data_IF_585877868289
#
_entry.id   IF_585877868289
#
_cell.length_a   1.000
_cell.length_b   1.000
_cell.length_c   1.000
_cell.angle_alpha   90.00
_cell.angle_beta   90.00
_cell.angle_gamma   90.00
#
_symmetry.space_group_name_H-M   'P 1'
#
loop_
_entity.id
_entity.type
_entity.pdbx_description
1 polymer ?
#
# COMPACT_ATOMS: atom_id res chain seq x y z
N UNK A 1 -1.70 28.60 3.01
CA UNK A 1 -2.79 28.95 3.67
C UNK A 1 -3.01 28.18 4.14
N UNK A 2 -3.57 28.51 5.87
CA UNK A 2 -3.71 27.96 6.83
C UNK A 2 -5.89 27.44 6.06
N UNK A 3 -5.53 26.06 6.65
CA UNK A 3 -7.02 25.08 6.43
C UNK A 3 -7.55 25.24 7.79
N UNK A 4 -8.40 26.25 8.30
CA UNK A 4 -9.42 25.66 9.49
C UNK A 4 -10.60 25.85 9.56
N UNK A 5 -11.20 24.89 9.39
CA UNK A 5 -12.29 24.54 9.54
C UNK A 5 -12.90 23.12 9.93
N UNK A 6 -12.71 23.28 11.34
CA UNK A 6 -13.27 21.86 11.89
C UNK A 6 -14.72 21.65 11.64
N UNK A 7 -15.55 22.02 11.02
CA UNK A 7 -17.12 21.49 10.62
C UNK A 7 -17.31 20.10 11.18
N UNK A 8 -17.98 20.35 12.10
CA UNK A 8 -19.72 19.27 11.73
C UNK A 8 -19.78 18.46 10.17
N UNK A 9 -20.04 17.37 9.92
CA UNK A 9 -20.20 16.63 9.03
C UNK A 9 -21.18 17.20 8.19
N UNK A 10 -20.67 18.49 7.17
CA UNK A 10 -21.05 18.09 5.75
C UNK A 10 -21.36 16.97 5.25
N UNK A 11 -22.62 16.83 3.98
CA UNK A 11 -22.65 16.47 3.41
C UNK A 11 -21.19 15.67 2.59
N UNK A 12 -20.81 14.53 3.10
CA UNK A 12 -19.63 13.76 1.98
C UNK A 12 -19.79 14.42 0.61
N UNK A 13 -18.34 15.33 0.08
CA UNK A 13 -18.29 15.74 -1.06
C UNK A 13 -19.05 15.44 -2.35
N UNK A 14 -18.51 13.89 -2.17
CA UNK A 14 -18.81 12.97 -3.72
C UNK A 14 -20.33 12.66 -3.30
N UNK A 15 -21.07 12.59 -2.62
CA UNK A 15 -22.19 12.54 -2.48
C UNK A 15 -22.96 13.74 -3.22
N UNK A 16 -22.31 14.89 -3.68
CA UNK A 16 -23.22 15.70 -4.45
C UNK A 16 -22.54 15.98 -5.77
N UNK A 17 -21.79 14.94 -6.38
CA UNK A 17 -21.56 14.98 -7.78
C UNK A 17 -21.92 13.83 -8.27
N UNK A 18 -21.82 14.59 -9.91
CA UNK A 18 -22.83 13.73 -10.82
C UNK A 18 -22.10 12.36 -10.75
N UNK A 19 -22.62 11.55 -11.24
CA UNK A 19 -21.87 10.32 -12.11
C UNK A 19 -20.83 9.76 -12.52
N UNK A 20 -20.86 11.05 -13.50
CA UNK A 20 -19.52 11.32 -14.57
C UNK A 20 -18.30 11.89 -13.81
N UNK A 21 -18.75 12.61 -12.86
CA UNK A 21 -17.77 13.16 -11.98
C UNK A 21 -16.67 12.48 -10.92
N UNK A 22 -17.81 11.46 -10.64
CA UNK A 22 -17.14 10.35 -9.56
C UNK A 22 -16.64 9.71 -10.34
N UNK A 23 -16.92 9.17 -11.44
CA UNK A 23 -16.24 8.22 -12.19
C UNK A 23 -14.78 8.68 -12.57
N UNK A 24 -14.73 9.71 -12.88
CA UNK A 24 -13.69 11.14 -13.54
C UNK A 24 -12.52 10.63 -12.19
N UNK A 25 -13.04 10.92 -11.17
CA UNK A 25 -12.40 11.29 -9.51
C UNK A 25 -12.02 9.89 -9.51
N UNK A 26 -12.56 9.21 -9.30
CA UNK A 26 -11.82 7.31 -8.89
C UNK A 26 -11.11 6.78 -10.35
N UNK A 27 -10.64 7.79 -11.38
CA UNK A 27 -9.93 6.76 -12.78
C UNK A 27 -8.83 7.28 -12.89
N UNK A 28 -8.03 7.49 -12.17
CA UNK A 28 -6.44 8.04 -11.95
C UNK A 28 -5.86 8.49 -13.70
N UNK A 29 -6.14 7.26 -14.50
CA UNK A 29 -5.80 7.44 -15.63
C UNK A 29 -6.23 8.57 -16.32
N UNK A 30 -7.26 9.29 -15.92
CA UNK A 30 -7.84 10.50 -16.14
C UNK A 30 -7.24 11.59 -15.84
N UNK A 31 -6.38 12.03 -14.78
CA UNK A 31 -5.54 12.66 -13.97
C UNK A 31 -4.07 12.58 -14.42
N UNK A 32 -3.47 11.67 -15.23
CA UNK A 32 -2.18 11.98 -15.44
C UNK A 32 -2.05 13.32 -16.40
N UNK A 33 -1.07 13.40 -16.02
CA UNK A 33 0.21 14.89 -16.85
C UNK A 33 1.16 15.02 -18.28
N UNK A 34 2.22 14.03 -17.78
CA UNK A 34 3.00 13.27 -18.52
C UNK A 34 2.65 12.73 -20.03
N UNK A 35 1.70 11.72 -19.63
CA UNK A 35 1.18 11.12 -20.88
C UNK A 35 0.03 10.89 -20.80
N UNK A 36 -0.43 10.25 -21.84
CA UNK A 36 -2.29 10.21 -21.81
C UNK A 36 -2.53 8.75 -21.10
N UNK A 37 -3.67 8.38 -20.74
CA UNK A 37 -4.26 7.84 -20.26
C UNK A 37 -4.00 6.74 -20.45
N UNK A 38 -3.78 5.95 -21.28
CA UNK A 38 -3.41 4.41 -22.23
C UNK A 38 -2.13 4.24 -22.27
N UNK A 39 -1.17 5.54 -22.48
CA UNK A 39 0.07 5.46 -22.42
C UNK A 39 0.92 4.76 -21.04
N UNK A 40 0.30 5.90 -20.10
CA UNK A 40 0.08 6.06 -18.61
C UNK A 40 0.55 4.42 -18.32
N UNK A 41 -1.10 4.13 -18.70
CA UNK A 41 -0.96 2.41 -17.69
C UNK A 41 -0.03 1.55 -18.36
N UNK A 42 0.01 1.38 -19.81
CA UNK A 42 1.47 0.82 -20.55
C UNK A 42 2.64 0.80 -20.33
N UNK A 43 2.97 2.25 -19.49
CA UNK A 43 3.77 2.59 -18.83
C UNK A 43 4.30 1.76 -17.66
N UNK A 44 3.45 1.82 -16.73
CA UNK A 44 3.34 1.39 -15.75
C UNK A 44 3.23 0.43 -15.35
N UNK A 45 2.45 -1.04 -16.50
CA UNK A 45 2.77 -2.21 -16.23
C UNK A 45 4.06 -2.50 -16.86
N UNK A 46 4.73 -2.02 -17.58
CA UNK A 46 6.12 -2.32 -18.32
C UNK A 46 6.87 -2.28 -17.18
N UNK A 47 7.17 -1.29 -16.60
CA UNK A 47 7.98 -0.73 -15.75
C UNK A 47 7.75 -1.88 -14.66
N UNK A 48 6.99 -2.07 -14.22
CA UNK A 48 6.35 -2.98 -13.18
C UNK A 48 7.33 -3.98 -13.68
N UNK A 49 6.77 -4.86 -14.58
CA UNK A 49 7.20 -5.98 -15.03
C UNK A 49 9.11 -6.20 -15.44
N UNK A 50 9.33 -5.12 -15.54
CA UNK A 50 10.80 -4.84 -15.76
C UNK A 50 11.45 -5.07 -14.56
N UNK A 51 10.97 -4.61 -13.47
CA UNK A 51 11.56 -4.77 -11.92
C UNK A 51 11.23 -5.42 -11.41
N UNK A 52 10.84 -6.71 -11.98
CA UNK A 52 10.51 -7.88 -11.80
C UNK A 52 11.21 -9.60 -11.85
N UNK A 53 13.13 -8.20 -12.39
CA UNK A 53 13.70 -9.06 -13.07
C UNK A 53 14.06 -10.17 -14.18
N UNK A 54 13.41 -9.81 -14.61
CA UNK A 54 13.08 -10.01 -16.25
C UNK A 54 14.46 -9.38 -17.57
N UNK A 55 14.26 -7.92 -17.04
CA UNK A 55 15.44 -7.56 -17.98
C UNK A 55 15.86 -6.29 -17.30
N UNK A 56 16.29 -6.31 -15.56
CA UNK A 56 16.86 -5.60 -14.71
C UNK A 56 18.59 -5.09 -15.20
N UNK A 57 18.74 -3.98 -15.78
CA UNK A 57 20.25 -3.84 -16.09
C UNK A 57 21.22 -4.34 -15.24
N UNK A 58 21.22 -5.08 -14.13
CA UNK A 58 22.28 -5.78 -13.20
C UNK A 58 22.87 -6.54 -13.82
N UNK A 59 24.33 -6.63 -13.62
CA UNK A 59 25.56 -7.28 -13.86
C UNK A 59 24.96 -8.88 -12.73
N UNK A 60 24.05 -8.92 -11.75
CA UNK A 60 23.68 -9.97 -11.11
C UNK A 60 22.33 -9.77 -10.76
N UNK A 61 21.14 -10.22 -10.72
CA UNK A 61 19.97 -10.02 -10.11
C UNK A 61 19.92 -10.58 -8.85
N UNK A 62 19.20 -10.03 -7.51
CA UNK A 62 19.20 -10.65 -6.35
C UNK A 62 18.61 -11.54 -6.52
N UNK A 63 18.76 -12.26 -5.13
CA UNK A 63 18.56 -13.66 -5.19
C UNK A 63 16.84 -13.91 -4.57
N UNK A 64 15.98 -14.76 -5.24
CA UNK A 64 14.75 -14.63 -5.56
C UNK A 64 14.32 -16.18 -5.12
N UNK A 65 13.50 -16.15 -4.05
CA UNK A 65 12.68 -17.09 -4.50
C UNK A 65 11.07 -16.93 -4.49
N UNK A 66 10.81 -17.74 -5.66
CA UNK A 66 9.56 -17.48 -6.51
C UNK A 66 8.46 -17.88 -6.19
N UNK A 67 7.20 -17.85 -6.09
CA UNK A 67 5.99 -18.88 -5.97
C UNK A 67 6.13 -19.43 -4.12
N UNK A 68 6.52 -18.72 -3.21
CA UNK A 68 6.45 -19.63 -2.52
C UNK A 68 5.00 -19.50 -2.01
N UNK A 69 4.54 -20.53 -1.37
CA UNK A 69 2.75 -20.65 -0.98
C UNK A 69 2.96 -20.26 -0.09
N UNK A 70 1.62 -19.14 0.44
CA UNK A 70 1.48 -18.68 2.07
C UNK A 70 -0.13 -19.48 2.03
N UNK A 71 -0.75 -20.03 1.45
CA UNK A 71 -1.80 -20.80 1.35
C UNK A 71 -2.52 -21.36 0.51
N UNK A 72 -3.47 -21.84 0.27
CA UNK A 72 -3.41 -23.23 -0.57
C UNK A 72 -4.18 -22.94 -2.01
N UNK A 73 -4.71 -21.51 -1.74
CA UNK A 73 -5.32 -20.91 -3.35
C UNK A 73 -3.96 -20.83 -4.04
N UNK A 74 -4.41 -20.63 -5.84
CA UNK A 74 -3.39 -20.34 -6.54
C UNK A 74 -2.70 -18.99 -7.18
N UNK A 75 -3.79 -18.16 -6.09
CA UNK A 75 -3.17 -16.50 -6.08
C UNK A 75 -2.30 -16.44 -4.92
N UNK A 76 -2.29 -17.45 -3.80
CA UNK A 76 -1.81 -17.31 -2.32
C UNK A 76 -0.11 -17.52 -2.23
N UNK A 77 0.30 -16.73 -3.38
CA UNK A 77 1.81 -16.62 -3.49
C UNK A 77 2.95 -15.41 -3.07
N UNK A 78 3.90 -15.83 -2.33
CA UNK A 78 4.63 -14.44 -2.16
C UNK A 78 5.87 -14.48 -2.77
N UNK A 79 6.61 -13.86 -3.53
CA UNK A 79 7.99 -13.32 -4.45
C UNK A 79 8.66 -12.87 -3.28
N UNK A 80 10.06 -13.65 -2.65
CA UNK A 80 10.87 -12.89 -1.87
C UNK A 80 12.14 -12.48 -2.13
N UNK A 81 12.28 -11.33 -2.60
CA UNK A 81 13.62 -11.00 -3.02
C UNK A 81 14.79 -10.71 -1.89
N UNK A 82 16.14 -11.24 -1.83
CA UNK A 82 16.57 -11.28 -0.47
C UNK A 82 17.74 -10.12 -1.05
N UNK A 83 18.80 -9.49 0.16
CA UNK A 83 19.48 -8.36 -0.21
C UNK A 83 20.84 -8.98 -0.67
N UNK A 84 21.45 -8.57 -1.48
CA UNK A 84 23.13 -9.28 -2.13
C UNK A 84 23.64 -8.97 -0.56
N UNK A 85 24.31 -10.44 -0.66
CA UNK A 85 25.39 -10.48 0.79
C UNK A 85 26.13 -9.93 1.02
N UNK A 86 26.77 -8.40 1.31
CA UNK A 86 27.15 -7.50 1.62
C UNK A 86 27.52 -7.61 3.03
N UNK A 87 25.98 -7.97 4.05
CA UNK A 87 25.88 -7.16 5.49
C UNK A 87 25.77 -8.54 5.87
N UNK A 88 27.27 -8.65 6.83
CA UNK A 88 27.13 -10.32 7.51
C UNK A 88 26.06 -10.47 8.22
N UNK A 89 24.29 -9.95 7.93
CA UNK A 89 23.41 -10.39 8.53
C UNK A 89 22.86 -11.51 8.26
N UNK A 90 22.05 -12.67 8.75
CA UNK A 90 21.28 -13.56 8.25
C UNK A 90 20.12 -12.73 7.59
N UNK A 91 19.40 -13.41 6.93
CA UNK A 91 18.80 -13.35 6.15
C UNK A 91 17.12 -12.68 6.50
N UNK A 92 17.57 -13.90 7.95
CA UNK A 92 16.12 -13.95 8.87
C UNK A 92 16.43 -12.76 9.51
N UNK A 93 16.82 -11.72 9.97
CA UNK A 93 17.20 -10.50 10.71
C UNK A 93 17.46 -9.11 9.68
N UNK A 94 16.86 -9.03 8.72
CA UNK A 94 16.24 -7.96 7.92
C UNK A 94 15.11 -7.62 7.96
N UNK A 95 15.35 -6.45 7.39
CA UNK A 95 14.12 -5.40 7.62
C UNK A 95 13.41 -6.63 6.73
N UNK A 96 11.78 -6.35 6.63
CA UNK A 96 11.16 -6.94 5.39
C UNK A 96 10.27 -5.62 4.91
N UNK A 97 10.02 -5.09 3.63
CA UNK A 97 8.50 -4.97 2.96
C UNK A 97 8.12 -5.60 2.09
N UNK A 98 6.65 -5.43 2.93
CA UNK A 98 5.82 -6.32 1.79
C UNK A 98 4.97 -4.97 1.22
N UNK A 99 5.42 -5.64 -0.35
CA UNK A 99 4.50 -4.47 -1.45
C UNK A 99 3.58 -5.34 -1.93
N UNK A 100 1.99 -4.59 -1.76
CA UNK A 100 0.31 -4.83 -1.85
C UNK A 100 0.16 -4.56 -3.28
N UNK A 101 1.14 -4.03 -4.27
CA UNK A 101 1.06 -3.46 -5.85
C UNK A 101 0.54 -4.88 -6.33
N UNK A 102 -0.64 -4.60 -7.50
CA UNK A 102 -0.54 -5.48 -8.50
C UNK A 102 0.67 -6.22 -8.87
N UNK A 103 0.73 -7.65 -8.55
CA UNK A 103 1.57 -8.83 -8.42
C UNK A 103 2.19 -8.67 -9.67
N UNK A 104 2.22 -8.29 -11.01
CA UNK A 104 2.22 -8.80 -11.88
C UNK A 104 3.69 -7.43 -12.56
N UNK A 105 2.96 -6.59 -11.29
CA UNK A 105 3.91 -5.06 -11.49
C UNK A 105 4.08 -4.62 -10.12
N UNK A 106 4.10 -5.04 -9.55
CA UNK A 106 4.89 -4.86 -7.69
C UNK A 106 6.30 -4.53 -7.64
N UNK A 107 7.15 -4.87 -8.83
CA UNK A 107 8.79 -5.14 -8.51
C UNK A 107 9.04 -3.56 -8.21
N UNK A 108 8.87 -2.42 -8.72
CA UNK A 108 9.63 -1.19 -8.49
C UNK A 108 10.56 -1.10 -7.08
N UNK A 109 10.04 -1.39 -6.12
CA UNK A 109 11.01 -0.70 -4.90
C UNK A 109 12.02 -1.81 -4.69
N UNK A 110 12.01 -3.49 -5.34
CA UNK A 110 12.59 -4.30 -5.40
C UNK A 110 14.14 -3.96 -5.14
N UNK A 111 14.55 -3.64 -6.17
CA UNK A 111 16.22 -3.32 -7.28
C UNK A 111 16.72 -1.95 -5.72
N UNK A 112 16.18 -0.70 -5.34
CA UNK A 112 16.85 0.33 -4.42
C UNK A 112 16.71 -0.34 -3.14
N UNK A 113 15.73 -1.31 -2.93
CA UNK A 113 15.54 -1.24 -1.45
C UNK A 113 16.38 -3.11 -0.83
N UNK A 114 16.65 -3.70 -1.66
CA UNK A 114 17.48 -5.05 -2.09
C UNK A 114 18.88 -4.72 -1.93
N UNK A 115 19.21 -3.32 -2.61
CA UNK A 115 20.80 -3.18 -2.81
C UNK A 115 21.37 -2.22 -1.79
N UNK A 116 20.59 -1.65 -0.45
CA UNK A 116 20.72 -1.25 0.93
C UNK A 116 20.47 -2.32 1.83
N UNK A 117 19.93 -3.61 1.74
CA UNK A 117 19.79 -4.31 2.78
C UNK A 117 18.65 -4.97 3.08
N UNK A 118 17.70 -4.02 2.61
CA UNK A 118 16.17 -4.90 3.06
C UNK A 118 16.05 -5.88 1.92
N UNK A 119 15.07 -6.91 2.80
CA UNK A 119 14.16 -8.00 2.12
C UNK A 119 13.21 -7.40 1.53
N UNK A 120 12.44 -7.49 0.12
CA UNK A 120 11.03 -7.35 -0.15
C UNK A 120 10.11 -8.47 -0.56
N UNK A 121 8.81 -8.81 0.25
CA UNK A 121 7.98 -9.38 -0.53
C UNK A 121 6.97 -8.93 -1.51
N UNK A 122 6.89 -9.66 -2.39
CA UNK A 122 5.67 -8.98 -3.40
C UNK A 122 4.52 -9.99 -2.89
N UNK A 123 3.67 -9.81 -2.77
CA UNK A 123 1.96 -10.68 -2.79
C UNK A 123 1.72 -10.47 -3.30
N UNK A 124 1.15 -12.23 -3.87
CA UNK A 124 0.17 -11.97 -4.74
C UNK A 124 -1.25 -12.35 -4.30
N UNK A 125 -2.76 -11.86 -4.60
CA UNK A 125 -3.56 -12.05 -3.91
C UNK A 125 -4.51 -12.13 -5.08
N UNK A 126 -5.98 -12.76 -4.64
CA UNK A 126 -6.84 -13.21 -5.80
C UNK A 126 -7.64 -11.58 -6.11
N UNK A 127 -8.06 -11.23 -7.30
CA UNK A 127 -8.94 -9.81 -8.11
C UNK A 127 -9.98 -9.86 -8.27
N UNK A 128 -10.73 -8.93 -8.06
CA UNK A 128 -12.23 -9.16 -8.39
C UNK A 128 -12.22 -9.57 -10.01
N UNK A 129 -13.20 -9.88 -10.86
CA UNK A 129 -14.08 -10.54 -9.83
C UNK A 129 -13.98 -11.70 -9.43
N UNK A 130 -12.92 -12.75 -9.35
CA UNK A 130 -12.50 -13.74 -8.74
C UNK A 130 -12.37 -13.84 -7.21
N UNK A 131 -11.67 -12.95 -6.80
CA UNK A 131 -11.98 -12.77 -5.14
C UNK A 131 -12.51 -11.62 -4.52
N UNK A 132 -13.42 -11.42 -4.08
CA UNK A 132 -14.14 -10.60 -2.71
C UNK A 132 -12.99 -9.52 -2.47
N UNK A 133 -13.45 -8.45 -1.48
CA UNK A 133 -12.05 -7.21 -0.79
C UNK A 133 -12.40 -8.49 0.33
N UNK A 134 -13.40 -8.95 0.88
CA UNK A 134 -12.81 -9.68 2.16
C UNK A 134 -11.73 -10.81 1.95
N UNK A 135 -11.80 -11.61 0.69
CA UNK A 135 -10.94 -12.42 0.73
C UNK A 135 -9.79 -11.68 0.40
N UNK A 136 -9.43 -10.77 -0.26
CA UNK A 136 -8.39 -9.75 -0.12
C UNK A 136 -7.90 -9.87 0.60
N UNK A 137 -8.66 -9.01 1.83
CA UNK A 137 -8.01 -8.96 3.17
C UNK A 137 -7.37 -9.69 3.96
N UNK A 138 -8.04 -10.86 4.08
CA UNK A 138 -7.76 -12.22 4.53
C UNK A 138 -6.31 -12.88 4.01
N UNK A 139 -6.28 -12.70 2.56
CA UNK A 139 -5.09 -13.30 1.89
C UNK A 139 -3.91 -12.42 1.94
N UNK A 140 -4.08 -11.08 1.99
CA UNK A 140 -2.78 -10.30 2.92
C UNK A 140 -2.66 -10.59 3.99
N UNK A 141 -3.59 -10.62 4.89
CA UNK A 141 -3.35 -10.74 6.29
C UNK A 141 -2.71 -12.16 6.28
N UNK A 142 -3.13 -13.40 5.75
CA UNK A 142 -2.37 -14.83 6.05
C UNK A 142 -0.80 -14.44 5.50
N UNK A 143 -0.71 -13.91 4.48
CA UNK A 143 0.89 -13.32 4.02
C UNK A 143 1.58 -13.02 4.56
N UNK A 144 1.46 -11.92 5.61
CA UNK A 144 1.78 -11.33 6.54
C UNK A 144 1.90 -12.12 8.03
N UNK A 145 1.45 -12.76 8.35
CA UNK A 145 1.31 -14.01 9.10
C UNK A 145 2.16 -15.36 8.30
N UNK A 146 2.32 -15.43 7.59
CA UNK A 146 3.41 -16.33 6.74
C UNK A 146 4.77 -15.66 6.47
N UNK A 147 4.71 -14.24 6.36
CA UNK A 147 5.95 -13.76 6.15
C UNK A 147 6.80 -13.63 7.89
N UNK A 148 6.00 -13.62 8.56
CA UNK A 148 6.15 -13.31 10.51
C UNK A 148 6.80 -14.89 10.72
N UNK A 149 6.38 -15.92 10.59
CA UNK A 149 6.21 -17.12 11.00
C UNK A 149 7.97 -17.70 10.62
N UNK A 150 7.73 -16.83 9.38
CA UNK A 150 8.63 -17.59 8.19
C UNK A 150 10.48 -17.02 8.81
N UNK A 151 10.53 -16.06 9.07
CA UNK A 151 11.22 -14.75 9.45
C UNK A 151 10.99 -14.49 11.06
N UNK A 152 11.09 -14.81 12.12
CA UNK A 152 10.57 -14.86 13.67
C UNK A 152 11.63 -14.02 14.20
N UNK A 153 13.00 -14.01 13.61
CA UNK A 153 14.05 -12.64 14.09
C UNK A 153 14.34 -11.58 13.13
N UNK A 154 13.40 -10.76 12.18
CA UNK A 154 13.50 -9.75 11.57
C UNK A 154 13.70 -8.53 12.31
N UNK A 155 14.35 -7.73 10.95
CA UNK A 155 14.36 -6.33 12.05
C UNK A 155 13.29 -5.35 12.08
N UNK A 156 11.89 -6.01 11.55
CA UNK A 156 11.11 -5.12 11.67
C UNK A 156 9.84 -5.27 9.93
N UNK A 157 8.70 -5.69 10.23
CA UNK A 157 7.81 -5.68 8.57
C UNK A 157 7.58 -4.38 8.59
N UNK A 158 7.76 -3.51 7.20
CA UNK A 158 6.67 -2.95 6.80
C UNK A 158 5.84 -3.18 5.34
N UNK A 159 4.73 -2.59 4.94
CA UNK A 159 4.30 -2.69 4.56
C UNK A 159 3.68 -1.48 3.53
N UNK A 160 4.05 -2.20 1.93
CA UNK A 160 3.90 -0.44 1.19
C UNK A 160 2.61 -0.93 0.08
N UNK A 161 2.16 -0.15 0.61
CA UNK A 161 0.60 -0.08 -0.52
C UNK A 161 0.38 0.67 -1.21
N UNK A 162 -0.16 0.53 -2.84
CA UNK A 162 -0.63 1.68 -3.66
C UNK A 162 -1.85 1.37 -3.97
N UNK A 163 -1.96 2.78 -4.28
CA UNK A 163 -4.35 2.61 -4.47
C UNK A 163 -4.69 1.61 -3.80
N UNK A 164 -5.42 0.55 -4.61
CA UNK A 164 -6.19 -0.40 -3.86
C UNK A 164 -5.31 -1.13 -2.70
N UNK A 165 -3.98 -1.74 -2.93
CA UNK A 165 -3.44 -1.93 -2.24
C UNK A 165 -3.40 -1.12 -1.08
N UNK A 166 -3.03 0.29 -1.44
CA UNK A 166 -2.46 1.03 -0.06
C UNK A 166 -3.96 0.91 1.36
N UNK A 167 -4.64 0.17 0.66
CA UNK A 167 -6.65 0.04 1.20
C UNK A 167 -6.30 -1.01 1.77
N UNK A 168 -5.69 -2.28 1.29
CA UNK A 168 -5.38 -3.46 1.65
C UNK A 168 -4.49 -3.22 2.89
N UNK A 169 -3.01 -2.32 3.08
CA UNK A 169 -2.09 -2.74 3.84
C UNK A 169 -2.80 -1.26 4.75
N UNK A 170 -3.59 -0.37 5.01
CA UNK A 170 -4.15 -0.08 6.11
C UNK A 170 -5.29 -1.08 6.73
N UNK A 171 -5.84 -2.09 6.06
CA UNK A 171 -6.41 -3.16 6.72
C UNK A 171 -5.96 -3.59 7.69
N UNK A 172 -4.51 -4.03 7.38
CA UNK A 172 -3.36 -4.77 8.49
C UNK A 172 -3.17 -3.91 9.82
N UNK A 173 -3.42 -2.52 9.57
CA UNK A 173 -3.55 -1.87 11.38
C UNK A 173 -4.81 -2.82 12.07
N UNK A 174 -5.84 -3.08 11.14
CA UNK A 174 -7.34 -3.45 12.03
C UNK A 174 -7.27 -5.14 12.09
N UNK A 175 -6.13 -5.64 11.36
CA UNK A 175 -6.21 -7.60 11.77
C UNK A 175 -5.88 -7.63 12.98
N UNK A 176 -7.09 -8.78 13.32
CA UNK A 176 -6.97 -9.19 14.37
C UNK A 176 -6.08 -10.50 14.48
N UNK A 177 -4.81 -9.97 14.58
CA UNK A 177 -3.63 -10.89 14.38
C UNK A 177 -3.21 -12.18 15.76
N UNK A 178 -4.08 -12.38 16.71
CA UNK A 178 -4.40 -13.17 17.55
C UNK A 178 -4.65 -14.65 16.83
N UNK A 179 -5.96 -14.52 16.14
CA UNK A 179 -6.67 -15.26 15.34
C UNK A 179 -6.07 -15.95 14.22
N UNK A 180 -4.83 -15.41 14.15
CA UNK A 180 -3.85 -16.47 13.29
C UNK A 180 -2.78 -16.39 13.76
N UNK A 181 -2.36 -16.52 15.25
CA UNK A 181 -1.65 -17.03 15.84
C UNK A 181 -0.59 -16.59 16.12
N UNK A 182 -0.08 -15.16 15.44
CA UNK A 182 0.89 -14.58 15.18
C UNK A 182 1.17 -13.27 16.22
N UNK A 183 1.73 -12.63 16.00
CA UNK A 183 1.94 -10.86 16.48
C UNK A 183 3.28 -10.61 15.89
N UNK A 184 2.69 -10.22 14.40
CA UNK A 184 3.56 -9.77 13.24
C UNK A 184 4.59 -8.30 13.91
N UNK A 185 5.98 -8.41 13.86
CA UNK A 185 6.91 -7.33 14.08
C UNK A 185 6.44 -5.71 13.28
N UNK A 186 5.51 -5.45 13.29
CA UNK A 186 4.94 -4.21 11.61
C UNK A 186 5.66 -3.02 12.92
N UNK A 187 6.41 -2.23 11.73
CA UNK A 187 7.52 -1.04 12.04
C UNK A 187 6.65 -0.17 11.07
N UNK A 188 6.10 -0.04 9.71
CA UNK A 188 5.56 0.92 9.31
C UNK A 188 4.68 0.57 8.47
N UNK A 189 4.16 1.57 7.74
CA UNK A 189 3.02 1.61 6.89
C UNK A 189 3.43 2.61 5.58
N UNK A 190 3.78 1.95 4.44
CA UNK A 190 3.51 3.26 3.57
C UNK A 190 2.51 3.60 2.51
N UNK A 191 1.66 4.08 2.65
CA UNK A 191 0.13 4.02 2.23
C UNK A 191 -0.02 5.04 1.24
N UNK A 192 0.24 4.74 -0.23
CA UNK A 192 0.56 5.84 -0.92
C UNK A 192 -0.85 5.92 -2.56
N UNK A 193 -1.37 6.83 -2.43
CA UNK A 193 -1.96 7.38 -2.98
C UNK A 193 -3.57 6.28 -2.83
N UNK A 194 -3.92 5.68 -1.67
CA UNK A 194 -4.80 5.03 -1.37
C UNK A 194 -6.33 5.37 -1.09
N UNK A 195 -7.24 4.64 -1.57
CA UNK A 195 -8.85 4.61 -1.22
C UNK A 195 -9.13 4.25 0.46
N UNK A 196 -9.29 5.08 1.35
CA UNK A 196 -9.76 4.23 2.65
C UNK A 196 -11.02 4.68 3.01
N UNK A 197 -11.86 5.44 2.18
CA UNK A 197 -13.11 4.94 2.03
C UNK A 197 -14.04 4.74 1.05
N UNK A 198 -14.31 3.46 1.41
CA UNK A 198 -15.05 2.62 -0.28
C UNK A 198 -16.37 2.66 -0.64
N UNK A 199 -17.23 3.70 0.27
CA UNK A 199 -18.63 3.61 -0.02
C UNK A 199 -18.82 4.50 -1.38
N UNK A 200 -18.02 5.30 -1.76
CA UNK A 200 -17.46 6.17 -3.07
C UNK A 200 -17.60 5.03 -3.84
N UNK A 201 -16.91 4.12 -4.42
CA UNK A 201 -16.42 3.15 -5.29
C UNK A 201 -17.61 2.14 -5.70
N UNK A 202 -18.58 2.25 -4.50
CA UNK A 202 -20.33 1.35 -4.94
C UNK A 202 -20.32 2.18 -6.38
N UNK A 203 -20.90 3.67 -6.06
CA UNK A 203 -21.26 4.03 -7.40
C UNK A 203 -20.29 4.42 -9.20
N UNK A 204 -19.05 3.71 -8.94
CA UNK A 204 -18.24 3.52 -9.86
C UNK A 204 -18.46 2.53 -10.42
N UNK A 205 -17.90 2.47 -11.73
CA UNK A 205 -17.37 0.70 -12.94
C UNK A 205 -16.69 0.19 -12.09
N UNK A 206 -15.65 0.55 -10.81
CA UNK A 206 -14.79 -0.51 -10.30
C UNK A 206 -15.87 -1.61 -9.87
N UNK A 207 -17.03 -1.05 -9.13
CA UNK A 207 -18.23 -2.15 -8.76
C UNK A 207 -18.82 -2.66 -9.67
N UNK A 208 -18.89 -2.98 -10.99
CA UNK A 208 -19.14 -4.03 -11.52
C UNK A 208 -18.36 -5.18 -11.97
N UNK A 209 -17.03 -5.27 -11.08
CA UNK A 209 -16.09 -6.35 -10.66
C UNK A 209 -16.27 -6.65 -9.21
N UNK A 210 -15.97 -5.32 -8.36
CA UNK A 210 -15.78 -5.54 -7.08
C UNK A 210 -17.16 -6.37 -6.66
N UNK A 211 -18.71 -6.07 -7.05
CA UNK A 211 -19.82 -6.12 -6.54
C UNK A 211 -20.63 -5.88 -5.27
N UNK A 212 -19.52 -5.05 -4.58
CA UNK A 212 -19.81 -4.20 -2.90
C UNK A 212 -21.13 -3.96 -2.65
N UNK A 213 -21.72 -4.37 -1.63
CA UNK A 213 -22.75 -3.84 -0.77
C UNK A 213 -22.53 -2.65 0.19
N UNK A 214 -23.31 -1.95 0.27
CA UNK A 214 -22.65 -0.92 1.57
C UNK A 214 -22.15 -1.86 2.68
N UNK A 215 -22.44 -3.11 3.17
CA UNK A 215 -21.89 -3.49 4.32
C UNK A 215 -20.24 -4.05 3.88
N UNK A 216 -20.16 -4.08 3.18
CA UNK A 216 -18.73 -5.08 2.51
C UNK A 216 -18.01 -3.67 2.18
N UNK A 217 -18.46 -2.48 1.70
CA UNK A 217 -18.04 -1.27 1.80
C UNK A 217 -17.63 -0.62 2.57
N UNK A 218 -18.53 -0.50 3.70
CA UNK A 218 -17.96 0.08 5.22
C UNK A 218 -17.17 -0.91 5.95
N UNK A 219 -17.21 -2.20 5.68
CA UNK A 219 -16.45 -3.22 6.73
C UNK A 219 -14.96 -2.76 6.01
N UNK A 220 -14.53 -3.02 4.65
CA UNK A 220 -13.56 -2.79 3.83
C UNK A 220 -12.70 -1.06 4.09
N UNK A 221 -13.86 -0.24 4.40
CA UNK A 221 -13.54 0.72 5.14
C UNK A 221 -12.29 0.94 6.02
N UNK A 222 -10.82 1.03 5.64
CA UNK A 222 -10.30 1.61 7.13
C UNK A 222 -10.17 2.43 7.63
N UNK A 223 -11.00 3.43 7.00
CA UNK A 223 -11.09 4.97 7.72
C UNK A 223 -12.39 4.82 8.52
N UNK A 224 -13.17 4.19 8.03
CA UNK A 224 -14.58 4.08 9.43
C UNK A 224 -13.92 3.12 11.06
N UNK A 225 -12.74 2.88 10.61
CA UNK A 225 -12.62 1.68 11.76
C UNK A 225 -11.49 2.02 12.84
N UNK A 226 -10.15 2.93 12.04
CA UNK A 226 -9.25 3.11 12.86
C UNK A 226 -8.94 3.58 13.79
N UNK A 227 -10.25 4.48 13.97
CA UNK A 227 -10.47 5.45 15.26
C UNK A 227 -10.78 4.72 16.41
N UNK A 228 -11.04 3.20 16.31
CA UNK A 228 -11.53 2.44 17.08
C UNK A 228 -10.21 1.24 17.81
N UNK A 229 -9.34 1.73 16.76
CA UNK A 229 -8.12 0.29 16.70
C UNK A 229 -6.72 0.99 17.80
N UNK A 230 -6.15 -0.18 18.07
CA UNK A 230 -5.16 0.23 18.91
C UNK A 230 -3.67 -0.36 18.32
N UNK A 231 -2.40 0.31 18.00
CA UNK A 231 -1.20 0.07 17.21
C UNK A 231 -1.06 -1.33 18.07
N UNK A 232 -0.53 -2.05 17.21
CA UNK A 232 0.17 -3.77 18.04
C UNK A 232 1.07 -3.06 18.73
N UNK A 233 2.17 -2.07 18.21
CA UNK A 233 3.52 -1.77 18.28
C UNK A 233 3.06 -0.28 17.82
N UNK A 234 3.48 0.52 19.24
CA UNK A 234 3.47 2.21 19.35
C UNK A 234 4.42 2.58 18.87
N UNK A 235 5.63 1.97 18.34
CA UNK A 235 6.50 2.45 17.53
C UNK A 235 6.32 2.72 15.77
N UNK A 236 5.30 1.94 15.67
CA UNK A 236 4.94 1.46 14.08
C UNK A 236 4.35 3.33 13.70
N UNK A 237 5.25 3.43 12.54
CA UNK A 237 4.70 4.77 11.48
C UNK A 237 4.12 4.53 10.38
N UNK A 238 2.96 5.18 10.16
CA UNK A 238 2.53 5.55 9.02
C UNK A 238 2.22 6.38 8.63
N UNK A 239 2.79 6.29 7.45
CA UNK A 239 2.96 7.74 5.99
C UNK A 239 2.01 6.95 5.24
N UNK A 240 1.32 8.18 4.89
CA UNK A 240 0.08 8.31 4.44
C UNK A 240 0.74 9.42 3.11
N UNK A 241 0.58 9.30 1.98
CA UNK A 241 1.04 9.89 0.24
C UNK A 241 0.31 10.05 -0.52
N UNK A 242 0.39 11.05 -1.00
CA UNK A 242 -0.11 11.44 -2.54
C UNK A 242 0.15 11.94 -3.54
N UNK A 243 0.06 11.93 -4.30
CA UNK A 243 0.59 12.42 -5.45
C UNK A 243 -0.18 13.91 -5.91
N UNK A 244 0.82 14.79 -6.15
CA UNK A 244 0.13 16.25 -6.44
C UNK A 244 -0.86 16.43 -7.73
N UNK A 245 -0.62 15.27 -8.66
CA UNK A 245 -1.71 14.99 -10.04
C UNK A 245 -2.46 13.77 -9.61
N UNK A 246 -3.00 13.34 -8.32
CA UNK A 246 -3.99 12.69 -7.80
C UNK A 246 -5.04 13.60 -8.48
N UNK A 247 -6.44 12.86 -8.18
CA UNK A 247 -7.66 13.48 -8.57
C UNK A 247 -7.78 13.91 -7.32
N UNK A 248 -8.89 14.77 -6.90
CA UNK A 248 -9.13 15.93 -5.51
C UNK A 248 -9.78 14.73 -4.44
N UNK A 249 -10.01 13.75 -5.37
CA UNK A 249 -11.02 12.35 -3.78
C UNK A 249 -9.47 11.51 -3.47
N UNK A 250 -8.44 11.49 -4.40
CA UNK A 250 -7.34 10.59 -3.44
C UNK A 250 -6.71 11.56 -2.30
N UNK A 251 -6.64 12.85 -3.06
CA UNK A 251 -6.24 14.12 -1.74
C UNK A 251 -6.94 14.19 -0.51
N UNK A 252 -8.57 14.38 -0.73
CA UNK A 252 -9.11 14.31 0.32
C UNK A 252 -9.27 12.75 1.21
N UNK A 253 -9.60 11.91 0.61
CA UNK A 253 -9.24 10.28 1.25
C UNK A 253 -7.91 10.11 2.11
N UNK A 254 -6.72 10.51 1.64
CA UNK A 254 -5.29 10.62 2.15
C UNK A 254 -5.28 11.46 3.08
N UNK A 255 -6.05 12.69 3.23
CA UNK A 255 -5.79 13.85 4.67
C UNK A 255 -7.06 13.47 5.28
N UNK A 256 -7.98 12.46 4.99
CA UNK A 256 -8.95 12.59 6.25
C UNK A 256 -8.91 11.19 6.91
N UNK A 257 -7.72 10.46 6.14
CA UNK A 257 -7.20 9.20 6.90
C UNK A 257 -6.12 9.49 7.28
N UNK A 258 -5.18 10.08 7.10
CA UNK A 258 -3.97 10.92 8.00
C UNK A 258 -4.64 11.29 9.23
N UNK A 259 -5.78 12.79 8.78
CA UNK A 259 -6.28 13.16 10.44
C UNK A 259 -6.85 12.17 11.19
N UNK A 260 -7.46 11.12 10.79
CA UNK A 260 -8.39 10.04 11.76
C UNK A 260 -7.05 9.32 12.83
N UNK A 261 -6.20 9.13 12.29
CA UNK A 261 -4.51 8.12 12.73
C UNK A 261 -3.77 9.50 13.01
N UNK A 262 -3.58 10.67 13.37
CA UNK A 262 -3.22 11.97 13.88
C UNK A 262 -4.07 12.08 15.43
N UNK A 263 -5.06 12.44 14.97
CA UNK A 263 -6.40 12.53 16.34
C UNK A 263 -6.15 11.27 17.24
N UNK A 264 -5.83 10.19 16.35
CA UNK A 264 -5.61 8.81 17.49
C UNK A 264 -4.40 9.06 18.13
N UNK A 265 -3.19 9.54 17.73
CA UNK A 265 -2.03 10.01 18.35
C UNK A 265 -2.50 10.76 19.30
N UNK A 266 -2.94 11.78 19.01
CA UNK A 266 -3.10 13.28 20.18
C UNK A 266 -3.51 12.42 21.25
N UNK A 267 -4.49 11.88 21.06
CA UNK A 267 -5.52 11.55 22.41
C UNK A 267 -5.12 10.29 23.16
N UNK A 268 -4.32 9.19 22.47
CA UNK A 268 -3.98 7.68 22.91
C UNK A 268 -2.69 7.78 22.49
N UNK A 269 -1.74 8.69 22.27
CA UNK A 269 -0.12 8.58 22.05
C UNK A 269 0.28 7.34 21.65
N UNK A 270 -0.92 6.92 20.25
CA UNK A 270 -0.65 4.84 20.14
C UNK A 270 0.22 5.39 18.64
N UNK A 271 -0.38 5.91 17.63
CA UNK A 271 -0.15 5.63 15.98
C UNK A 271 1.01 7.00 16.29
N UNK A 272 2.47 6.80 14.91
CA UNK A 272 3.07 7.51 14.39
C UNK A 272 2.71 7.87 13.05
N UNK A 273 2.12 8.71 12.94
CA UNK A 273 0.97 9.61 12.04
C UNK A 273 1.79 10.55 10.97
N UNK A 274 1.97 10.66 9.26
CA UNK A 274 3.14 11.64 8.73
C UNK A 274 2.10 11.60 7.29
N UNK A 275 1.85 12.51 6.91
CA UNK A 275 1.03 12.97 5.61
C UNK A 275 2.31 13.88 4.82
N UNK A 276 2.92 12.99 3.31
CA UNK A 276 3.46 13.58 2.71
C UNK A 276 2.45 14.21 1.29
N UNK A 277 2.34 15.20 0.33
CA UNK A 277 2.19 15.00 -1.11
C UNK A 277 3.75 15.38 -1.34
N UNK A 278 3.83 14.43 -2.66
CA UNK A 278 4.93 14.43 -3.72
C UNK A 278 4.73 15.54 -4.93
N UNK A 279 5.28 16.32 -4.81
CA UNK A 279 5.54 17.44 -6.34
C UNK A 279 5.87 16.67 -7.57
N UNK A 280 5.13 16.89 -8.68
CA UNK A 280 5.29 16.90 -9.95
C UNK A 280 5.29 15.38 -10.45
N UNK A 281 4.39 14.41 -9.76
CA UNK A 281 3.98 13.12 -9.97
C UNK A 281 2.39 13.04 -10.24
N UNK A 282 2.13 11.91 -10.92
CA UNK A 282 0.78 11.37 -10.78
C UNK A 282 0.10 10.24 -10.18
N UNK A 283 0.00 9.62 -10.05
CA UNK A 283 -1.02 8.18 -9.25
C UNK A 283 -0.10 6.85 -9.84
N UNK A 284 0.28 7.01 -11.34
CA UNK A 284 1.36 5.90 -11.65
C UNK A 284 2.75 6.29 -11.37
N UNK A 285 2.96 7.37 -11.68
CA UNK A 285 4.78 8.22 -11.60
C UNK A 285 4.89 7.85 -10.30
N UNK A 286 4.40 7.64 -9.65
CA UNK A 286 4.92 7.89 -7.78
C UNK A 286 5.18 6.76 -7.41
N UNK A 287 4.88 5.51 -8.04
CA UNK A 287 5.60 4.28 -7.48
C UNK A 287 6.55 3.69 -8.56
N UNK A 288 6.21 3.95 -10.21
CA UNK A 288 6.97 3.81 -11.06
C UNK A 288 8.84 4.40 -10.51
N UNK A 289 8.62 5.67 -9.68
CA UNK A 289 9.66 6.62 -9.32
C UNK A 289 10.32 5.25 -8.33
N UNK A 290 9.96 4.14 -7.35
CA UNK A 290 10.35 3.60 -6.81
C UNK A 290 11.59 2.98 -7.33
N UNK A 291 11.95 2.68 -8.56
CA UNK A 291 12.70 1.64 -8.96
C UNK A 291 14.35 2.39 -9.07
N UNK A 292 13.88 4.20 -8.40
CA UNK A 292 15.54 5.06 -8.47
C UNK A 292 15.36 5.15 -7.16
N UNK A 293 16.67 5.01 -6.68
CA UNK A 293 17.23 4.93 -5.58
C UNK A 293 17.68 6.52 -4.81
N UNK A 294 16.98 7.38 -6.09
CA UNK A 294 17.48 8.64 -5.22
C UNK A 294 16.18 9.76 -5.48
N UNK A 295 15.08 8.39 -6.10
CA UNK A 295 13.76 9.39 -5.65
C UNK A 295 13.06 9.75 -3.94
N UNK A 296 12.42 10.40 -3.86
CA UNK A 296 12.03 11.22 -2.69
C UNK A 296 11.36 10.24 -1.98
N UNK A 297 10.16 9.40 -2.68
CA UNK A 297 9.72 8.52 -1.66
C UNK A 297 10.58 7.31 -1.46
N UNK A 298 11.60 6.59 -2.43
CA UNK A 298 12.27 5.44 -2.12
C UNK A 298 13.14 6.06 -1.07
N UNK A 299 13.92 7.10 -0.72
CA UNK A 299 15.02 7.98 0.54
C UNK A 299 14.26 8.02 1.95
N UNK A 300 12.43 8.05 1.56
CA UNK A 300 11.25 8.48 2.80
C UNK A 300 11.53 6.92 3.46
N UNK A 301 11.37 5.69 2.70
CA UNK A 301 11.12 4.36 2.81
C UNK A 301 12.24 3.97 3.49
N UNK A 302 13.59 4.23 2.58
CA UNK A 302 14.63 3.45 3.21
C UNK A 302 15.10 4.44 4.89
N UNK A 303 14.96 5.40 5.20
CA UNK A 303 15.06 6.50 5.99
C UNK A 303 13.84 5.81 6.71
N UNK A 304 13.34 5.64 6.86
CA UNK A 304 11.72 5.31 7.86
C UNK A 304 12.08 3.84 8.36
N UNK A 305 13.09 3.05 7.54
CA UNK A 305 13.35 1.48 7.76
C UNK A 305 14.74 1.42 8.72
N UNK A 306 15.67 2.17 8.75
CA UNK A 306 16.97 2.37 9.45
C UNK A 306 16.81 3.36 10.10
N UNK A 307 15.66 3.76 10.97
CA UNK A 307 15.64 4.52 11.87
C UNK A 307 15.34 4.17 13.03
#
# INVERSE_FOLDING_TARGET
MAISDVGLPGEVPWKKMSAEELENQYCPSQWVVRLGAEEALRTYSQIGIEGTGVTSPRARPPRKSRACPYGDGEGEKVDIYFPDKRSGQAASSCHICVSLCSKDESAFMVDPLTAQGVAVVIVAYDIAPKGTLDQMVDQVTRSVAFVQTRYPSNGGIYLCGHSAGAQLAAMMLLANWTKHGVTPNLKGFFLVSGVFDLEPIMYTSQNIALQLTLEDAQRNSPQLKVAQAQPVDPTCRVLVVVGQFDSPEFHRQSWEFYQVLSTQTLCQGEWKASFEQLHDVDHFEIVENLTQKDNVLTQIILKTIFQ
#
